data_IF_882063591889
#
_entry.id   IF_882063591889
#
_cell.length_a   1.000
_cell.length_b   1.000
_cell.length_c   1.000
_cell.angle_alpha   90.00
_cell.angle_beta   90.00
_cell.angle_gamma   90.00
#
_symmetry.space_group_name_H-M   'P 1'
#
loop_
_entity.id
_entity.type
_entity.pdbx_description
1 polymer ?
#
# COMPACT_ATOMS: atom_id res chain seq x y z
N UNK A 1 8.75 27.50 -4.14
CA UNK A 1 7.88 26.90 -4.98
C UNK A 1 8.32 27.49 -6.63
N UNK A 2 9.12 27.46 -7.02
CA UNK A 2 9.54 27.70 -8.55
C UNK A 2 9.82 26.96 -9.19
N UNK A 3 10.48 25.99 -8.66
CA UNK A 3 11.53 24.91 -9.42
C UNK A 3 10.32 23.68 -10.76
N UNK A 4 9.11 24.16 -9.77
CA UNK A 4 7.75 22.97 -10.89
C UNK A 4 7.35 23.58 -11.90
N UNK A 5 7.07 24.88 -11.91
CA UNK A 5 6.53 25.04 -13.14
C UNK A 5 7.35 25.48 -14.36
N UNK A 6 8.91 25.55 -14.58
CA UNK A 6 9.78 25.45 -15.47
C UNK A 6 9.61 24.03 -16.22
N UNK A 7 9.30 23.13 -15.56
CA UNK A 7 8.92 21.56 -16.24
C UNK A 7 7.72 21.45 -17.43
N UNK A 8 6.99 22.36 -16.78
CA UNK A 8 5.89 21.86 -18.00
C UNK A 8 5.57 22.74 -19.09
N UNK A 9 6.16 23.37 -19.20
CA UNK A 9 6.46 24.11 -20.41
C UNK A 9 7.47 23.43 -21.97
N UNK A 10 7.91 22.19 -21.31
CA UNK A 10 8.85 21.83 -21.73
C UNK A 10 8.38 20.28 -22.34
N UNK A 11 7.29 20.28 -22.19
CA UNK A 11 6.47 18.51 -22.66
C UNK A 11 5.85 18.86 -23.67
N UNK A 12 5.95 17.98 -24.48
CA UNK A 12 4.73 17.70 -25.72
C UNK A 12 3.48 17.59 -25.23
N UNK A 13 2.09 18.06 -25.88
CA UNK A 13 0.79 17.94 -24.96
C UNK A 13 0.33 16.48 -24.98
N UNK A 14 1.21 15.47 -25.95
CA UNK A 14 0.67 13.84 -25.81
C UNK A 14 1.10 13.40 -25.04
N UNK A 15 2.06 13.65 -24.28
CA UNK A 15 3.40 13.33 -22.50
C UNK A 15 2.21 14.22 -22.04
N UNK A 16 1.95 15.11 -22.01
CA UNK A 16 0.95 15.69 -20.51
C UNK A 16 -0.31 15.20 -20.56
N UNK A 17 -0.58 15.00 -21.31
CA UNK A 17 -1.71 13.48 -21.33
C UNK A 17 -1.50 12.29 -20.90
N UNK A 18 -0.60 11.74 -21.40
CA UNK A 18 -0.20 10.59 -20.42
C UNK A 18 0.45 10.55 -19.24
N UNK A 19 1.04 11.80 -18.61
CA UNK A 19 1.39 11.90 -17.64
C UNK A 19 -0.16 11.95 -16.46
N UNK A 20 -0.68 12.71 -17.01
CA UNK A 20 -2.56 13.29 -16.46
C UNK A 20 -3.18 11.66 -16.64
N UNK A 21 -2.93 11.13 -17.18
CA UNK A 21 -3.99 9.98 -17.73
C UNK A 21 -3.44 8.69 -16.45
N UNK A 22 -2.15 8.49 -16.73
CA UNK A 22 -1.47 8.04 -15.74
C UNK A 22 -1.46 7.96 -14.55
N UNK A 23 -1.79 9.59 -14.21
CA UNK A 23 -1.73 9.83 -12.51
C UNK A 23 -3.07 9.99 -12.12
N UNK A 24 -4.17 9.89 -12.83
CA UNK A 24 -5.43 10.55 -12.23
C UNK A 24 -6.53 9.74 -13.04
N UNK A 25 -6.49 9.04 -14.32
CA UNK A 25 -7.43 8.02 -14.29
C UNK A 25 -7.06 6.65 -14.26
N UNK A 26 -6.07 5.91 -14.14
CA UNK A 26 -5.42 5.15 -13.30
C UNK A 26 -6.08 4.95 -11.87
N UNK A 27 -6.50 6.08 -11.21
CA UNK A 27 -6.85 5.69 -9.57
C UNK A 27 -8.02 5.69 -9.23
N UNK A 28 -9.06 5.90 -9.95
CA UNK A 28 -10.30 5.34 -9.33
C UNK A 28 -10.80 4.35 -10.57
N UNK A 29 -9.94 3.68 -11.96
CA UNK A 29 -10.49 2.93 -12.63
C UNK A 29 -9.88 1.82 -12.09
N UNK A 30 -8.76 1.53 -11.37
CA UNK A 30 -7.78 0.32 -11.01
C UNK A 30 -8.69 -0.50 -9.73
N UNK A 31 -9.43 0.16 -8.89
CA UNK A 31 -10.38 -0.44 -7.88
C UNK A 31 -11.75 -0.52 -8.11
N UNK A 32 -12.27 0.02 -9.19
CA UNK A 32 -12.77 -0.47 -9.14
C UNK A 32 -13.47 -1.72 -11.15
N UNK A 33 -11.41 -2.17 -10.85
CA UNK A 33 -11.16 -3.45 -11.59
C UNK A 33 -11.72 -4.67 -11.62
N UNK A 34 -12.11 -4.78 -9.97
CA UNK A 34 -12.99 -6.24 -10.26
C UNK A 34 -13.78 -6.12 -11.04
N UNK A 35 -13.86 -6.60 -12.25
CA UNK A 35 -15.08 -7.02 -13.34
C UNK A 35 -16.29 -6.20 -13.21
N UNK A 36 -15.81 -4.47 -13.51
CA UNK A 36 -17.00 -3.17 -13.59
C UNK A 36 -17.81 -3.53 -12.25
N UNK A 37 -17.04 -3.32 -10.68
CA UNK A 37 -17.81 -3.84 -10.22
C UNK A 37 -18.12 -2.55 -9.51
N UNK A 38 -18.69 -1.33 -9.58
CA UNK A 38 -18.82 -0.07 -8.70
C UNK A 38 -19.45 -0.29 -7.42
N UNK A 39 -18.62 0.07 -6.62
CA UNK A 39 -19.59 -0.16 -4.82
C UNK A 39 -20.40 1.22 -4.85
N UNK A 40 -21.56 0.74 -3.56
CA UNK A 40 -22.61 1.72 -3.97
C UNK A 40 -21.87 2.36 -2.37
N UNK A 41 -20.32 2.36 -1.43
CA UNK A 41 -20.15 2.79 -0.84
C UNK A 41 -18.46 2.86 -0.36
N UNK A 42 -17.99 3.32 0.40
CA UNK A 42 -16.98 3.44 0.66
C UNK A 42 -16.49 1.72 1.99
N UNK A 43 -17.42 1.76 2.95
CA UNK A 43 -17.96 0.79 3.45
C UNK A 43 -17.89 -0.67 2.71
N UNK A 44 -18.62 -1.13 1.34
CA UNK A 44 -18.72 -2.10 1.08
C UNK A 44 -17.64 -2.33 -0.28
N UNK A 45 -16.85 -1.12 -0.25
CA UNK A 45 -15.23 -1.51 -0.89
C UNK A 45 -14.24 -2.09 0.17
N UNK A 46 -14.25 -1.68 1.29
CA UNK A 46 -13.50 -2.22 2.31
C UNK A 46 -13.62 -3.32 2.91
N UNK A 47 -15.10 -3.74 3.08
CA UNK A 47 -15.44 -4.95 3.33
C UNK A 47 -15.05 -6.17 2.30
N UNK A 48 -15.46 -5.87 0.90
CA UNK A 48 -15.41 -6.70 0.16
C UNK A 48 -13.37 -6.94 -0.53
N UNK A 49 -12.98 -5.77 -0.34
CA UNK A 49 -11.20 -6.36 0.02
C UNK A 49 -10.69 -7.01 1.09
N UNK A 50 -11.72 -6.88 2.45
CA UNK A 50 -10.81 -7.64 3.24
C UNK A 50 -11.60 -8.76 3.46
N UNK A 51 -12.65 -9.35 2.76
CA UNK A 51 -13.03 -10.62 2.39
C UNK A 51 -11.89 -11.32 1.48
N UNK A 52 -11.68 -10.90 0.24
CA UNK A 52 -10.80 -11.30 -0.13
C UNK A 52 -9.66 -11.83 0.38
N UNK A 53 -8.90 -10.84 1.42
CA UNK A 53 -7.82 -11.34 2.73
C UNK A 53 -8.32 -12.71 3.16
N UNK A 54 -9.37 -12.85 3.64
CA UNK A 54 -9.98 -13.64 4.67
C UNK A 54 -10.02 -14.57 4.05
N UNK A 55 -10.32 -15.18 2.51
CA UNK A 55 -10.29 -15.91 1.87
C UNK A 55 -9.34 -16.58 1.40
N UNK A 56 -8.28 -15.80 1.54
CA UNK A 56 -6.46 -16.49 1.04
C UNK A 56 -6.08 -17.12 2.04
N UNK A 57 -5.63 -18.58 2.21
CA UNK A 57 -4.77 -19.03 3.46
C UNK A 57 -3.46 -18.08 3.75
N UNK A 58 -2.90 -18.50 4.20
CA UNK A 58 -2.14 -18.01 5.09
C UNK A 58 -0.42 -18.26 4.08
N UNK A 59 0.48 -17.53 3.88
CA UNK A 59 1.45 -17.63 3.63
C UNK A 59 0.93 -17.93 1.46
N UNK A 60 -0.27 -17.96 0.96
CA UNK A 60 -0.46 -18.04 -0.37
C UNK A 60 -0.04 -16.89 -1.22
N UNK A 61 0.02 -16.37 -2.20
CA UNK A 61 0.19 -14.98 -3.08
C UNK A 61 -0.93 -15.10 -3.58
N UNK A 62 -1.29 -13.99 -4.08
CA UNK A 62 -2.39 -13.56 -4.68
C UNK A 62 -2.28 -14.13 -6.14
N UNK A 63 -2.85 -15.39 -6.70
CA UNK A 63 -2.72 -15.59 -7.59
C UNK A 63 -3.90 -15.18 -9.35
N UNK A 64 -4.45 -14.46 -8.64
CA UNK A 64 -5.76 -13.73 -9.18
C UNK A 64 -5.58 -12.71 -9.84
N UNK A 65 -5.27 -12.50 -10.64
CA UNK A 65 -5.20 -11.23 -11.44
C UNK A 65 -6.06 -9.74 -11.40
N UNK A 66 -7.08 -10.00 -11.08
CA UNK A 66 -8.08 -9.49 -10.64
C UNK A 66 -7.97 -8.67 -9.45
N UNK A 67 -7.83 -9.75 -8.32
CA UNK A 67 -7.35 -9.26 -6.83
C UNK A 67 -6.03 -8.82 -6.71
N UNK A 68 -5.05 -9.47 -7.21
CA UNK A 68 -3.45 -8.98 -7.13
C UNK A 68 -3.62 -7.33 -8.09
N UNK A 69 -4.13 -6.82 -8.79
CA UNK A 69 -4.38 -5.47 -9.40
C UNK A 69 -5.22 -4.58 -8.57
N UNK A 70 -6.36 -5.32 -8.12
CA UNK A 70 -7.08 -4.77 -6.88
C UNK A 70 -6.41 -3.89 -5.64
N UNK A 71 -5.42 -4.82 -5.12
CA UNK A 71 -4.79 -4.86 -4.20
C UNK A 71 -3.46 -3.96 -4.34
N UNK A 72 -3.08 -3.84 -5.90
CA UNK A 72 -1.66 -3.00 -6.11
C UNK A 72 -2.12 -1.66 -6.56
N UNK A 73 -3.47 -1.08 -6.86
CA UNK A 73 -4.31 -0.08 -6.92
C UNK A 73 -4.73 0.57 -5.59
N UNK A 74 -4.86 -0.85 -4.40
CA UNK A 74 -4.92 -0.04 -3.35
C UNK A 74 -3.64 0.52 -2.84
N UNK A 75 -2.66 -0.19 -2.62
CA UNK A 75 -1.24 0.10 -2.38
C UNK A 75 -0.93 1.77 -2.96
N UNK A 76 -0.99 1.84 -3.96
CA UNK A 76 -0.65 3.16 -4.60
C UNK A 76 -1.59 4.29 -3.83
N UNK A 77 -2.47 4.14 -2.76
CA UNK A 77 -3.21 4.74 -1.87
C UNK A 77 -2.01 4.83 -0.59
N UNK A 78 -0.93 4.46 -0.33
CA UNK A 78 -0.23 3.90 1.08
C UNK A 78 0.81 5.11 0.99
N UNK A 79 1.14 5.82 2.13
CA UNK A 79 1.81 6.86 2.44
C UNK A 79 3.22 6.86 2.17
N UNK A 80 3.57 5.33 1.35
CA UNK A 80 4.78 4.96 1.23
C UNK A 80 4.71 4.33 -0.21
N UNK A 81 3.95 4.50 -0.81
CA UNK A 81 3.50 4.21 -1.93
C UNK A 81 4.57 3.91 -2.95
N UNK A 82 5.44 4.96 -2.78
CA UNK A 82 6.55 4.83 -4.10
C UNK A 82 7.76 3.86 -3.58
N UNK A 83 7.90 3.73 -2.45
CA UNK A 83 8.59 2.70 -2.06
C UNK A 83 8.20 1.27 -2.43
N UNK A 84 6.91 1.11 -1.59
CA UNK A 84 6.04 -0.35 -1.86
C UNK A 84 6.38 -0.67 -3.15
N UNK A 85 5.94 0.19 -4.11
CA UNK A 85 5.60 -0.48 -5.58
C UNK A 85 6.91 -0.41 -6.65
N UNK A 86 7.87 0.24 -6.31
CA UNK A 86 9.18 0.01 -6.13
C UNK A 86 9.58 -1.16 -6.31
N UNK A 87 10.21 -1.90 -7.62
CA UNK A 87 10.28 -3.50 -8.05
C UNK A 87 9.75 -4.53 -6.85
N UNK A 88 8.28 -4.12 -7.29
CA UNK A 88 7.34 -5.10 -6.82
C UNK A 88 6.99 -6.36 -7.65
N UNK A 89 7.17 -7.53 -7.33
CA UNK A 89 7.19 -8.83 -8.05
C UNK A 89 5.64 -9.77 -7.81
N UNK A 90 5.30 -9.20 -6.17
CA UNK A 90 4.30 -10.41 -6.31
C UNK A 90 3.56 -9.66 -4.88
N UNK A 91 2.30 -10.38 -4.76
CA UNK A 91 2.03 -9.75 -3.02
C UNK A 91 1.17 -11.58 -2.42
N UNK A 92 1.55 -11.17 -1.17
CA UNK A 92 1.53 -12.07 -0.18
C UNK A 92 0.33 -12.13 0.72
N UNK A 93 -0.46 -12.72 1.27
CA UNK A 93 -1.67 -12.56 2.26
C UNK A 93 -0.66 -13.29 3.42
N UNK A 94 -0.21 -13.11 4.46
CA UNK A 94 0.39 -13.96 5.74
C UNK A 94 0.00 -13.46 6.73
N UNK A 95 0.49 -14.06 7.81
CA UNK A 95 0.23 -13.47 9.61
C UNK A 95 1.17 -12.05 9.46
N UNK A 96 0.07 -11.36 10.40
CA UNK A 96 1.04 -10.26 11.37
C UNK A 96 2.03 -10.55 11.84
N UNK A 97 3.13 -10.19 12.00
CA UNK A 97 4.44 -10.43 12.95
C UNK A 97 4.12 -10.13 14.29
N UNK A 98 2.86 -9.17 14.83
CA UNK A 98 2.62 -9.35 16.27
C UNK A 98 1.08 -9.84 16.77
N UNK A 99 0.74 -10.18 15.66
CA UNK A 99 -0.37 -11.25 15.87
C UNK A 99 -1.05 -11.98 15.24
N UNK A 100 -0.64 -13.25 15.31
CA UNK A 100 -1.12 -14.71 14.37
C UNK A 100 -2.05 -14.85 13.66
N UNK A 101 -3.58 -13.88 14.34
CA UNK A 101 -5.00 -13.63 14.50
C UNK A 101 -5.39 -12.89 13.20
N UNK A 102 -4.27 -12.17 12.89
CA UNK A 102 -4.21 -10.86 11.84
C UNK A 102 -3.19 -11.60 10.69
N UNK A 103 -4.60 -11.21 9.35
CA UNK A 103 -3.98 -11.23 8.32
C UNK A 103 -3.56 -10.13 7.84
N UNK A 104 -2.57 -9.61 7.09
CA UNK A 104 -1.65 -8.41 6.61
C UNK A 104 -1.19 -8.81 4.97
N UNK A 105 -1.27 -8.10 4.13
CA UNK A 105 -0.65 -7.94 2.85
C UNK A 105 0.86 -7.91 3.14
N UNK A 106 1.79 -8.55 2.64
CA UNK A 106 2.67 -8.68 2.20
C UNK A 106 3.48 -8.19 0.72
N UNK A 107 4.20 -7.23 0.59
CA UNK A 107 4.73 -7.07 -0.31
C UNK A 107 6.24 -7.61 -0.57
N UNK A 108 6.62 -8.63 -1.93
CA UNK A 108 7.57 -9.12 -2.43
C UNK A 108 7.95 -8.81 -3.39
N UNK A 109 9.61 -8.10 -3.03
CA UNK A 109 10.02 -7.16 -3.50
C UNK A 109 10.86 -7.97 -4.76
N UNK A 110 11.77 -7.35 -5.95
CA UNK A 110 12.61 -8.72 -7.04
C UNK A 110 14.05 -9.27 -6.24
N UNK A 111 14.13 -8.71 -5.24
CA UNK A 111 15.51 -9.16 -4.56
C UNK A 111 14.91 -10.27 -3.30
N UNK A 112 13.82 -10.68 -2.94
CA UNK A 112 13.05 -11.28 -2.02
C UNK A 112 12.81 -11.05 -1.01
N UNK A 113 12.74 -9.76 -0.95
CA UNK A 113 12.68 -8.99 0.61
C UNK A 113 11.44 -8.72 0.60
N UNK A 114 10.84 -9.10 1.80
CA UNK A 114 9.36 -9.07 2.02
C UNK A 114 8.88 -7.88 2.99
N UNK A 115 7.70 -7.32 3.10
CA UNK A 115 7.73 -6.36 3.73
C UNK A 115 6.08 -6.53 3.92
N UNK A 116 5.74 -5.95 5.25
CA UNK A 116 4.51 -6.01 5.90
C UNK A 116 3.90 -4.92 5.41
N UNK A 117 2.59 -4.71 4.88
CA UNK A 117 1.72 -3.47 4.40
C UNK A 117 0.52 -3.32 5.42
N UNK A 118 0.39 -2.76 5.75
CA UNK A 118 -1.18 -2.37 6.38
C UNK A 118 -1.83 -1.51 5.95
N UNK A 119 -3.13 -2.31 5.67
CA UNK A 119 -3.94 -2.37 4.97
C UNK A 119 -5.33 -1.01 5.17
N UNK A 120 -4.88 -0.93 6.10
CA UNK A 120 -5.99 0.24 7.59
C UNK A 120 -4.94 1.39 6.86
N UNK A 121 -3.70 1.77 6.76
CA UNK A 121 -3.15 3.31 5.62
C UNK A 121 -3.17 3.33 4.21
N UNK A 122 -3.52 2.18 4.04
CA UNK A 122 -4.13 2.37 2.24
C UNK A 122 -5.88 2.50 2.20
N UNK A 123 -6.50 2.39 3.33
CA UNK A 123 -7.78 2.92 3.30
C UNK A 123 -7.66 4.45 3.39
N UNK A 124 -6.97 4.46 5.08
CA UNK A 124 -7.29 6.15 5.30
C UNK A 124 -6.68 6.87 3.99
N UNK A 125 -5.85 6.64 3.20
CA UNK A 125 -5.14 7.20 2.20
C UNK A 125 -6.22 7.35 1.43
N UNK A 126 -6.50 6.65 1.11
CA UNK A 126 -8.01 6.16 -0.50
C UNK A 126 -9.08 7.52 0.38
N UNK A 127 -9.42 6.92 1.29
CA UNK A 127 -10.43 7.54 1.95
C UNK A 127 -10.34 9.35 2.13
N UNK A 128 -8.92 10.13 2.18
CA UNK A 128 -8.71 11.21 2.12
C UNK A 128 -8.86 11.41 1.04
N UNK A 129 -8.02 10.66 -0.21
CA UNK A 129 -7.81 11.18 -1.65
C UNK A 129 -9.82 11.60 -2.14
N UNK A 130 -10.66 10.47 -1.36
CA UNK A 130 -11.79 10.53 -2.05
C UNK A 130 -12.68 12.19 -1.86
N UNK A 131 -11.88 12.18 -0.28
CA UNK A 131 -12.63 13.83 0.10
C UNK A 131 -12.18 15.02 -0.44
N UNK A 132 -10.67 14.88 -1.21
CA UNK A 132 -10.56 15.91 -1.74
C UNK A 132 -10.80 16.41 -2.80
N UNK A 133 -11.78 15.24 -3.70
CA UNK A 133 -11.86 15.18 -4.96
C UNK A 133 -13.80 15.95 -4.50
N UNK A 134 -14.37 15.73 -3.41
CA UNK A 134 -15.58 16.09 -3.05
C UNK A 134 -15.55 18.07 -3.56
N UNK A 135 -16.19 18.40 -4.30
CA UNK A 135 -16.10 19.85 -4.30
C UNK A 135 -16.70 20.69 -3.08
N UNK A 136 -15.79 21.03 -1.98
CA UNK A 136 -15.41 22.09 -0.81
C UNK A 136 -16.21 22.98 -1.41
N UNK A 137 -17.36 23.80 -1.10
CA UNK A 137 -18.17 24.99 -1.24
C UNK A 137 -17.03 25.87 -0.80
N UNK A 138 -16.78 27.02 -1.17
CA UNK A 138 -15.91 27.87 -1.20
C UNK A 138 -15.52 28.33 0.26
N UNK A 139 -14.54 28.59 0.51
CA UNK A 139 -14.05 29.49 1.83
C UNK A 139 -12.66 28.51 3.10
N UNK A 140 -12.21 27.35 2.63
CA UNK A 140 -10.98 27.02 3.60
C UNK A 140 -9.68 27.20 2.78
N UNK A 141 -9.00 27.66 2.52
CA UNK A 141 -7.55 27.54 1.71
C UNK A 141 -7.36 25.88 2.32
N UNK A 142 -6.88 25.26 1.40
CA UNK A 142 -6.39 23.95 1.45
C UNK A 142 -5.05 24.10 2.35
N UNK A 143 -4.53 24.04 3.82
CA UNK A 143 -3.63 23.86 3.98
C UNK A 143 -2.55 22.76 3.06
N UNK A 144 -1.58 23.00 2.36
CA UNK A 144 -0.70 22.95 1.21
C UNK A 144 0.04 21.95 2.58
N UNK A 145 -0.57 20.63 1.96
CA UNK A 145 0.21 18.87 2.21
C UNK A 145 1.61 19.37 1.87
N UNK A 146 2.38 20.09 3.21
CA UNK A 146 4.14 19.90 3.29
C UNK A 146 4.18 18.36 3.33
N UNK A 147 4.89 17.93 2.59
CA UNK A 147 5.62 16.26 3.04
C UNK A 147 6.20 16.77 4.22
N UNK A 148 5.72 16.16 5.20
CA UNK A 148 6.84 16.51 6.82
C UNK A 148 7.76 15.41 6.50
N UNK A 149 8.90 15.49 5.52
CA UNK A 149 9.95 14.86 5.96
C UNK A 149 10.84 15.05 6.86
N UNK A 150 10.56 14.97 8.46
CA UNK A 150 10.94 15.72 9.16
C UNK A 150 11.89 13.98 9.83
N UNK A 151 12.99 14.00 9.57
CA UNK A 151 13.89 12.76 10.01
C UNK A 151 14.28 12.60 11.15
N UNK A 152 12.96 12.34 12.07
CA UNK A 152 12.91 12.29 13.84
C UNK A 152 11.65 11.65 14.55
N UNK A 153 11.74 10.03 13.72
CA UNK A 153 10.58 9.57 14.58
C UNK A 153 10.77 7.73 14.18
N UNK A 154 11.66 7.51 13.78
CA UNK A 154 12.01 5.92 13.62
C UNK A 154 13.61 5.57 14.97
N UNK A 155 12.90 4.76 15.74
CA UNK A 155 14.11 4.38 17.07
C UNK A 155 14.69 3.88 15.49
N UNK A 156 16.16 3.86 15.29
CA UNK A 156 17.28 2.71 14.28
C UNK A 156 17.54 1.71 15.52
N UNK A 157 17.34 2.04 16.61
CA UNK A 157 17.87 1.25 17.98
C UNK A 157 17.40 0.07 18.17
N UNK A 158 16.17 -0.61 17.67
CA UNK A 158 15.16 -1.67 17.59
C UNK A 158 16.06 -2.53 16.15
N UNK A 159 16.95 -3.27 16.31
CA UNK A 159 17.53 -4.22 15.51
C UNK A 159 16.10 -5.33 15.36
N UNK A 160 15.65 -5.00 14.20
CA UNK A 160 14.66 -5.83 13.85
C UNK A 160 15.07 -7.41 13.28
N UNK A 161 14.59 -8.06 14.37
CA UNK A 161 14.85 -9.95 14.39
C UNK A 161 14.54 -9.87 12.78
N UNK A 162 15.46 -10.48 12.02
CA UNK A 162 15.11 -11.29 10.94
C UNK A 162 13.94 -12.71 11.32
N UNK A 163 13.34 -12.91 10.20
CA UNK A 163 12.24 -13.94 10.27
C UNK A 163 13.61 -15.26 10.58
N UNK A 164 15.05 -15.36 10.07
CA UNK A 164 16.02 -16.13 10.28
C UNK A 164 16.48 -15.96 11.49
N UNK A 165 16.65 -15.21 12.08
CA UNK A 165 17.11 -14.88 13.96
C UNK A 165 15.74 -15.32 14.64
N UNK A 166 14.71 -15.40 14.22
CA UNK A 166 13.73 -15.69 14.54
C UNK A 166 13.75 -17.33 15.24
N UNK A 167 13.89 -17.48 14.18
CA UNK A 167 14.06 -19.04 13.53
C UNK A 167 14.79 -20.06 14.53
N UNK A 168 16.24 -19.36 14.67
CA UNK A 168 17.49 -19.62 15.17
C UNK A 168 17.41 -19.33 16.47
N UNK A 169 16.93 -18.64 17.26
CA UNK A 169 16.06 -18.63 18.60
C UNK A 169 15.43 -19.46 19.21
N UNK A 170 14.41 -19.68 18.30
CA UNK A 170 13.33 -21.36 18.80
C UNK A 170 14.24 -22.36 18.42
N UNK A 171 14.95 -22.54 18.08
CA UNK A 171 15.78 -23.93 17.62
C UNK A 171 16.72 -23.73 18.90
N UNK A 172 17.53 -23.06 19.21
CA UNK A 172 18.53 -22.41 21.14
C UNK A 172 17.34 -22.87 22.03
N UNK A 173 16.41 -22.08 21.79
CA UNK A 173 15.38 -22.72 23.12
C UNK A 173 14.93 -23.63 23.26
N UNK A 174 14.47 -24.53 22.48
CA UNK A 174 14.20 -26.01 21.98
C UNK A 174 15.18 -26.82 22.32
N UNK A 175 16.26 -26.89 22.17
CA UNK A 175 17.71 -27.81 23.05
C UNK A 175 17.40 -27.51 24.62
N UNK A 176 17.62 -26.32 24.80
CA UNK A 176 17.54 -25.96 26.70
C UNK A 176 15.98 -26.85 27.62
N UNK A 177 14.96 -27.13 26.59
CA UNK A 177 14.23 -27.54 27.46
C UNK A 177 14.05 -29.26 27.62
N UNK A 178 15.03 -29.95 27.52
CA UNK A 178 14.98 -31.35 27.24
C UNK A 178 16.48 -32.02 27.69
N UNK A 179 17.02 -31.03 28.79
CA UNK A 179 18.06 -31.31 29.86
C UNK A 179 17.70 -31.58 31.20
#
# INVERSE_FOLDING_TARGET
MEAVVSCANAMPRALLLDWFYKRFAVSWMAVAMKAAITYASFMTLKNSLVEVLLEQEPGMHLRFQDDEEAMKALLSYHPEADRLLEDLVAIKVDCSPVDDDTRCLWVIKFDGYEEDVSLQACFEGLEKALHLDAPQGEGVRPRHFVPRLGPGRWRNDVQRETAFQRAEREETLGITANK
#
